data_IF_971653476637
#
_entry.id   IF_971653476637
#
_cell.length_a   1.000
_cell.length_b   1.000
_cell.length_c   1.000
_cell.angle_alpha   90.00
_cell.angle_beta   90.00
_cell.angle_gamma   90.00
#
_symmetry.space_group_name_H-M   'P 1'
#
loop_
_entity.id
_entity.type
_entity.pdbx_description
1 polymer ?
#
# COMPACT_ATOMS: atom_id res chain seq x y z
N UNK A 1 -0.81 16.31 -0.60
CA UNK A 1 -0.39 15.85 0.25
C UNK A 1 -1.07 14.33 0.02
N UNK A 2 -2.55 14.47 -0.10
CA UNK A 2 -3.18 13.67 0.20
C UNK A 2 -2.32 12.36 -1.15
N UNK A 3 -2.06 12.31 -2.01
CA UNK A 3 -1.28 11.23 -2.70
C UNK A 3 -0.55 11.07 -2.15
N UNK A 4 0.70 11.72 -2.21
CA UNK A 4 2.15 11.10 -0.96
C UNK A 4 1.61 10.28 0.03
N UNK A 5 0.46 10.63 0.79
CA UNK A 5 0.13 10.13 2.32
C UNK A 5 -0.46 8.60 1.99
N UNK A 6 -1.22 8.39 0.63
CA UNK A 6 -1.82 6.69 0.30
C UNK A 6 -0.55 5.91 -0.38
N UNK A 7 0.56 7.05 -0.97
CA UNK A 7 1.43 6.61 -1.51
C UNK A 7 2.43 5.48 -0.43
N UNK A 8 2.58 6.73 0.55
CA UNK A 8 3.56 5.81 1.75
C UNK A 8 2.72 5.09 2.51
N UNK A 9 1.26 4.78 2.47
CA UNK A 9 0.42 3.53 3.56
C UNK A 9 0.86 2.63 2.55
N UNK A 10 0.64 2.78 0.70
CA UNK A 10 0.41 1.67 0.05
C UNK A 10 1.56 0.89 0.62
N UNK A 11 2.84 1.60 0.22
CA UNK A 11 3.99 1.46 0.29
C UNK A 11 4.58 0.35 1.59
N UNK A 12 3.89 1.00 2.92
CA UNK A 12 3.41 0.46 3.76
C UNK A 12 3.24 -0.84 4.36
N UNK A 13 1.57 -0.86 3.86
CA UNK A 13 1.77 -2.26 3.62
C UNK A 13 1.83 -3.33 2.93
N UNK A 14 2.32 -3.35 1.62
CA UNK A 14 3.40 -4.21 1.38
C UNK A 14 4.89 -4.30 1.48
N UNK A 15 5.43 -3.15 1.78
CA UNK A 15 6.50 -3.81 2.98
C UNK A 15 6.27 -4.85 4.01
N UNK A 16 5.56 -4.03 4.68
CA UNK A 16 5.21 -5.38 6.37
C UNK A 16 4.73 -6.73 5.33
N UNK A 17 4.05 -7.04 4.73
CA UNK A 17 3.71 -8.39 3.88
C UNK A 17 4.67 -9.23 3.35
N UNK A 18 5.68 -8.21 2.22
CA UNK A 18 7.01 -8.53 2.42
C UNK A 18 7.76 -9.22 3.43
N UNK A 19 7.88 -8.54 4.54
CA UNK A 19 8.92 -8.80 5.97
C UNK A 19 8.26 -9.98 6.31
N UNK A 20 6.62 -9.98 6.22
CA UNK A 20 5.93 -11.44 7.19
C UNK A 20 6.96 -12.44 5.80
N UNK A 21 6.74 -12.28 4.76
CA UNK A 21 6.59 -13.70 4.00
C UNK A 21 8.59 -13.71 4.20
N UNK A 22 9.00 -12.92 3.64
CA UNK A 22 10.82 -13.26 4.24
C UNK A 22 10.79 -13.86 5.72
N UNK A 23 10.28 -13.95 6.84
CA UNK A 23 10.13 -14.30 8.00
C UNK A 23 9.80 -15.75 7.65
N UNK A 24 8.30 -16.02 7.09
CA UNK A 24 8.23 -17.34 6.51
C UNK A 24 9.01 -17.67 5.84
N UNK A 25 9.35 -18.03 5.13
CA UNK A 25 10.63 -18.69 4.20
C UNK A 25 11.88 -18.69 4.71
N UNK A 26 12.35 -17.90 6.00
CA UNK A 26 13.30 -18.14 6.47
C UNK A 26 12.79 -19.03 7.48
N UNK A 27 11.93 -19.15 8.08
CA UNK A 27 11.41 -20.25 9.43
C UNK A 27 10.99 -21.70 9.00
N UNK A 28 9.79 -21.78 7.83
CA UNK A 28 9.61 -23.03 7.23
C UNK A 28 9.78 -23.46 5.97
N UNK A 29 10.71 -22.72 5.40
CA UNK A 29 12.09 -23.57 4.38
C UNK A 29 13.28 -23.44 4.33
N UNK A 30 13.73 -23.25 5.37
CA UNK A 30 14.92 -23.31 5.58
C UNK A 30 16.37 -23.22 4.81
N UNK A 31 15.91 -24.80 3.72
CA UNK A 31 16.53 -25.26 3.21
C UNK A 31 16.81 -24.36 1.85
N UNK A 32 16.08 -23.77 1.59
CA UNK A 32 15.91 -22.74 0.08
C UNK A 32 16.02 -21.52 0.41
N UNK A 33 15.80 -20.90 1.90
CA UNK A 33 16.01 -19.69 2.02
C UNK A 33 17.34 -18.81 1.46
N UNK A 34 18.31 -19.61 1.25
CA UNK A 34 19.88 -18.77 1.13
C UNK A 34 19.61 -18.78 -0.52
N UNK A 35 18.66 -19.42 -1.02
CA UNK A 35 19.03 -19.12 -2.60
C UNK A 35 17.59 -18.15 -2.68
N UNK A 36 16.26 -18.29 -2.32
CA UNK A 36 15.33 -16.95 -2.60
C UNK A 36 15.51 -16.01 -1.59
N UNK A 37 16.67 -15.86 -0.43
CA UNK A 37 16.54 -14.37 0.53
C UNK A 37 17.71 -13.57 -0.15
N UNK A 38 18.68 -14.29 -1.15
CA UNK A 38 19.55 -13.25 -1.63
C UNK A 38 19.15 -11.88 -1.61
N UNK A 39 20.53 -11.06 -0.77
CA UNK A 39 20.42 -9.35 -1.26
C UNK A 39 19.98 -8.55 -2.54
N UNK A 40 20.56 -9.68 -3.45
CA UNK A 40 19.86 -9.02 -4.82
C UNK A 40 18.10 -9.28 -5.23
N UNK A 41 17.84 -10.24 -4.76
CA UNK A 41 16.27 -10.48 -4.63
C UNK A 41 15.09 -9.59 -4.05
N UNK A 42 16.09 -9.91 -2.30
CA UNK A 42 15.43 -8.85 -1.53
C UNK A 42 15.58 -7.01 -2.15
N UNK A 43 16.47 -6.57 -1.85
CA UNK A 43 16.89 -5.29 -3.03
C UNK A 43 15.70 -5.25 -4.21
N UNK A 44 15.24 -5.87 -5.24
CA UNK A 44 14.68 -6.03 -6.13
C UNK A 44 13.16 -6.23 -5.87
N UNK A 45 13.20 -7.05 -5.05
CA UNK A 45 11.56 -7.17 -4.03
C UNK A 45 11.02 -5.67 -4.01
N UNK A 46 12.04 -4.97 -2.94
CA UNK A 46 11.87 -4.21 -2.06
C UNK A 46 11.24 -3.01 -3.47
N UNK A 47 12.43 -2.60 -4.38
CA UNK A 47 11.98 -1.40 -5.65
C UNK A 47 11.07 -2.23 -6.57
N UNK A 48 10.98 -3.53 -6.39
CA UNK A 48 9.49 -3.40 -6.91
C UNK A 48 8.35 -3.04 -6.10
N UNK A 49 8.09 -3.21 -5.15
CA UNK A 49 6.98 -2.89 -4.12
C UNK A 49 6.79 -1.04 -4.35
N UNK A 50 8.10 -0.67 -4.49
CA UNK A 50 7.75 0.85 -4.38
C UNK A 50 7.12 1.25 -5.60
N UNK A 51 8.11 0.93 -6.65
CA UNK A 51 7.39 1.25 -8.07
C UNK A 51 6.14 0.78 -8.78
N UNK A 52 5.70 -0.61 -8.04
CA UNK A 52 4.06 -0.52 -8.25
C UNK A 52 3.32 -0.04 -7.09
N UNK A 53 3.80 0.54 -5.74
CA UNK A 53 3.06 1.53 -5.52
C UNK A 53 2.70 3.06 -6.05
N UNK A 54 4.12 3.36 -6.34
CA UNK A 54 3.92 4.42 -7.31
C UNK A 54 2.87 4.67 -8.38
N UNK A 55 3.16 3.36 -9.09
CA UNK A 55 2.19 3.32 -10.31
C UNK A 55 0.60 2.80 -9.76
N UNK A 56 0.48 2.08 -8.79
CA UNK A 56 -1.01 2.23 -8.34
C UNK A 56 -1.12 3.59 -7.65
N UNK A 57 -0.67 3.98 -7.20
CA UNK A 57 -0.84 5.78 -6.43
C UNK A 57 -0.89 6.78 -7.75
N UNK A 58 -0.27 6.49 -9.00
CA UNK A 58 -0.20 7.45 -10.18
C UNK A 58 -1.84 8.03 -10.48
N UNK A 59 -2.59 8.07 -10.55
CA UNK A 59 -4.00 8.25 -10.90
C UNK A 59 -4.49 9.44 -9.91
N UNK A 60 -3.78 8.98 -8.51
CA UNK A 60 -4.32 9.81 -6.89
C UNK A 60 -4.10 11.31 -7.07
N UNK A 61 -2.80 11.37 -7.59
CA UNK A 61 -1.81 12.75 -8.10
C UNK A 61 -2.97 14.15 -9.12
N UNK A 62 -3.95 12.95 -9.89
CA UNK A 62 -4.41 13.74 -10.69
C UNK A 62 -5.92 13.72 -10.63
N UNK A 63 -6.43 13.56 -9.00
CA UNK A 63 -8.20 13.44 -8.74
C UNK A 63 -8.48 14.60 -7.81
N UNK A 64 -7.49 15.53 -7.19
CA UNK A 64 -8.17 16.84 -6.74
C UNK A 64 -6.95 17.48 -7.02
N UNK A 65 -7.41 18.96 -7.16
CA UNK A 65 -6.95 20.15 -7.37
C UNK A 65 -7.09 20.85 -6.00
N UNK A 66 -6.08 21.85 -5.69
CA UNK A 66 -6.72 23.02 -4.91
C UNK A 66 -7.36 24.21 -5.83
N UNK A 67 -8.66 24.43 -5.50
CA UNK A 67 -9.55 25.73 -6.30
C UNK A 67 -9.18 27.11 -5.72
N UNK A 68 -9.73 26.68 -4.18
CA UNK A 68 -9.43 28.17 -3.50
C UNK A 68 -9.16 27.59 -2.26
N UNK A 69 -8.96 29.20 -1.80
CA UNK A 69 -8.49 29.45 0.26
C UNK A 69 -9.36 29.39 1.15
N UNK A 70 -9.98 28.61 1.79
CA UNK A 70 -10.98 29.58 2.71
C UNK A 70 -9.95 29.92 4.25
N UNK A 71 -10.51 31.15 4.76
CA UNK A 71 -9.69 31.40 6.08
C UNK A 71 -10.87 30.96 7.07
N UNK A 72 -10.45 29.87 8.29
CA UNK A 72 -10.86 29.38 9.08
C UNK A 72 -10.81 30.50 10.80
N UNK A 73 -12.11 30.67 11.47
CA UNK A 73 -11.74 32.04 12.23
C UNK A 73 -11.31 31.29 13.29
N UNK A 74 -11.65 29.76 13.99
CA UNK A 74 -11.81 28.99 14.78
C UNK A 74 -10.39 28.95 15.10
N UNK A 75 -9.27 28.53 14.46
CA UNK A 75 -7.80 28.39 14.06
C UNK A 75 -6.92 29.09 13.31
N UNK A 76 -7.66 30.42 13.62
CA UNK A 76 -7.03 31.53 12.83
C UNK A 76 -5.71 31.35 11.53
N UNK A 77 -6.43 30.50 10.48
CA UNK A 77 -5.41 29.75 9.16
C UNK A 77 -6.49 29.02 8.37
N UNK A 78 -5.72 29.75 7.23
CA UNK A 78 -6.05 30.03 5.97
C UNK A 78 -5.84 28.06 5.64
N UNK A 79 -7.42 27.32 5.00
CA UNK A 79 -7.14 25.75 4.54
C UNK A 79 -7.27 25.86 3.11
N UNK A 80 -6.86 25.38 2.05
CA UNK A 80 -7.21 25.12 1.07
C UNK A 80 -8.08 24.18 1.11
N UNK A 81 -9.16 24.71 -0.30
CA UNK A 81 -10.62 23.93 -0.43
C UNK A 81 -10.28 23.35 -1.57
N UNK A 82 -10.56 21.70 -1.16
CA UNK A 82 -9.84 20.57 -2.57
C UNK A 82 -11.07 20.24 -2.97
N UNK A 83 -11.47 20.62 -4.63
CA UNK A 83 -12.37 19.77 -5.36
C UNK A 83 -11.93 18.73 -5.89
N UNK A 84 -12.71 18.17 -6.25
CA UNK A 84 -12.80 16.12 -6.77
C UNK A 84 -12.27 16.61 -8.20
N UNK A 85 -11.68 16.36 -9.24
CA UNK A 85 -11.39 16.36 -11.09
C UNK A 85 -12.99 15.64 -11.63
N UNK A 86 -12.78 15.79 -12.88
CA UNK A 86 -14.01 14.67 -13.29
C UNK A 86 -13.68 13.58 -14.09
N UNK A 87 -12.49 13.75 -13.44
CA UNK A 87 -11.89 11.55 -13.46
C UNK A 87 -12.44 11.17 -11.73
N UNK A 88 -12.31 11.83 -11.00
CA UNK A 88 -12.80 11.69 -9.50
C UNK A 88 -14.34 11.46 -9.15
N UNK A 89 -14.98 12.05 -9.97
CA UNK A 89 -16.68 12.02 -10.41
C UNK A 89 -17.28 11.42 -11.14
N UNK A 90 -16.32 10.64 -12.04
CA UNK A 90 -16.81 9.50 -13.10
C UNK A 90 -17.10 7.90 -12.07
N UNK A 91 -18.23 7.92 -11.93
CA UNK A 91 -18.93 6.59 -11.20
C UNK A 91 -17.91 5.30 -11.59
N UNK A 92 -17.53 4.92 -12.91
CA UNK A 92 -17.08 3.65 -13.39
C UNK A 92 -15.69 3.85 -12.30
N UNK A 93 -14.62 5.22 -12.59
CA UNK A 93 -13.63 4.99 -11.96
C UNK A 93 -13.53 4.72 -10.58
N UNK A 94 -14.58 5.60 -9.96
CA UNK A 94 -14.97 5.40 -8.37
C UNK A 94 -14.92 3.90 -7.99
N UNK A 95 -15.95 3.38 -9.16
CA UNK A 95 -16.19 1.74 -8.51
C UNK A 95 -15.45 0.86 -8.62
N UNK A 96 -14.53 1.13 -9.66
CA UNK A 96 -13.38 -0.24 -9.89
C UNK A 96 -11.98 0.10 -9.30
N UNK A 97 -11.39 1.42 -9.34
CA UNK A 97 -10.44 1.91 -8.40
C UNK A 97 -10.74 2.07 -6.74
N UNK A 98 -11.43 2.60 -6.36
CA UNK A 98 -11.74 3.05 -5.08
C UNK A 98 -12.60 1.89 -4.13
N UNK A 99 -13.71 1.54 -4.56
CA UNK A 99 -14.18 0.07 -3.95
C UNK A 99 -13.62 -1.24 -4.32
N UNK A 100 -13.68 -1.55 -5.23
CA UNK A 100 -13.15 -2.75 -5.63
C UNK A 100 -11.36 -3.01 -5.65
N UNK A 101 -10.49 -2.12 -6.43
CA UNK A 101 -9.01 -2.61 -6.95
C UNK A 101 -8.66 -2.06 -5.15
N UNK A 102 -9.03 -0.84 -4.52
CA UNK A 102 -8.30 -0.56 -2.78
C UNK A 102 -8.82 -1.49 -2.10
N UNK A 103 -9.93 -1.92 -2.07
CA UNK A 103 -10.22 -2.94 -0.95
C UNK A 103 -9.63 -4.19 -1.31
N UNK A 104 -9.24 -4.44 -2.38
CA UNK A 104 -8.76 -6.03 -2.71
C UNK A 104 -6.85 -5.41 -2.45
N UNK A 105 -6.63 -4.84 -3.26
CA UNK A 105 -5.35 -4.84 -2.69
C UNK A 105 -4.37 -3.81 -1.73
N UNK A 106 -5.34 -3.41 -1.09
CA UNK A 106 -4.83 -2.32 0.55
C UNK A 106 -5.25 -3.58 1.46
N UNK A 107 -6.63 -4.22 1.25
CA UNK A 107 -6.82 -4.94 2.51
C UNK A 107 -6.72 -6.42 2.18
N UNK A 108 -7.91 -6.53 1.39
CA UNK A 108 -8.46 -7.86 1.27
C UNK A 108 -7.17 -9.06 1.22
N UNK A 109 -6.10 -8.59 -0.17
CA UNK A 109 -5.01 -10.11 -0.01
C UNK A 109 -4.09 -9.61 1.02
N UNK A 110 -3.48 -8.22 1.21
CA UNK A 110 -2.48 -8.78 1.92
C UNK A 110 -2.85 -8.93 3.69
N UNK A 111 -3.89 -8.99 4.27
CA UNK A 111 -4.11 -9.15 5.44
C UNK A 111 -4.13 -10.89 5.53
N UNK A 112 -5.12 -11.42 4.28
CA UNK A 112 -4.98 -12.79 4.29
C UNK A 112 -3.90 -13.26 4.16
N UNK A 113 -2.72 -13.18 3.26
CA UNK A 113 -1.23 -13.53 3.63
C UNK A 113 -0.99 -12.87 4.77
N UNK A 114 -0.94 -12.29 5.62
CA UNK A 114 -0.27 -11.66 6.58
C UNK A 114 -0.94 -12.86 7.85
N UNK A 115 -2.59 -13.22 7.68
CA UNK A 115 -3.02 -14.41 8.58
C UNK A 115 -2.38 -15.61 8.38
N UNK A 116 -2.11 -15.80 7.03
CA UNK A 116 -1.57 -16.85 6.66
C UNK A 116 -0.23 -17.82 6.83
N UNK A 117 0.35 -16.37 6.56
CA UNK A 117 2.31 -16.73 6.76
C UNK A 117 2.49 -16.28 8.62
N UNK A 118 1.96 -15.47 9.24
CA UNK A 118 2.05 -15.30 10.07
C UNK A 118 1.59 -17.04 11.19
N UNK A 119 0.33 -17.40 11.03
CA UNK A 119 0.04 -18.16 11.75
C UNK A 119 0.46 -19.87 11.34
N UNK A 120 1.43 -19.73 10.23
CA UNK A 120 2.49 -20.61 9.55
C UNK A 120 3.57 -21.22 10.52
N UNK A 121 4.36 -19.76 10.34
CA UNK A 121 5.45 -19.38 11.20
C UNK A 121 5.14 -19.65 12.78
N UNK A 122 4.06 -19.15 13.57
CA UNK A 122 3.75 -19.74 14.99
C UNK A 122 3.79 -21.48 15.18
N UNK A 123 2.81 -21.96 14.50
CA UNK A 123 2.81 -23.57 13.96
C UNK A 123 4.60 -24.07 13.79
N UNK A 124 5.23 -23.61 12.96
CA UNK A 124 6.58 -24.45 12.62
C UNK A 124 7.73 -23.94 14.07
N UNK A 125 7.07 -22.52 14.80
CA UNK A 125 8.72 -22.82 16.05
C UNK A 125 7.91 -23.33 16.82
N UNK A 126 6.74 -23.62 17.10
CA UNK A 126 6.39 -25.05 18.23
C UNK A 126 6.54 -25.75 18.34
N UNK A 127 6.79 -26.78 16.96
CA UNK A 127 7.11 -27.69 16.92
C UNK A 127 8.73 -28.25 16.92
#
# INVERSE_FOLDING_TARGET
MYAFMTLAQTVSVWTTTAMSIHRFIGVCIPFKAGQILTERNVKALIISVIVASVLFNSTRFSEVYIADVCYMPLINAELPVLLPTELRMNVWYRKIFYEWAYTLIMFAIPFTILIVVNTLVIIAVHR
#
